data_IF_190321947179
#
_entry.id   IF_190321947179
#
_cell.length_a   1.000
_cell.length_b   1.000
_cell.length_c   1.000
_cell.angle_alpha   90.00
_cell.angle_beta   90.00
_cell.angle_gamma   90.00
#
_symmetry.space_group_name_H-M   'P 1'
#
loop_
_entity.id
_entity.type
_entity.pdbx_description
1 polymer ?
#
# COMPACT_ATOMS: atom_id res chain seq x y z
N UNK A 1 -50.35 23.36 59.20
CA UNK A 1 -50.66 23.30 57.22
C UNK A 1 -49.37 23.57 56.14
N UNK A 2 -48.81 22.70 55.71
CA UNK A 2 -47.77 23.16 54.61
C UNK A 2 -46.81 23.15 54.57
N UNK A 3 -46.50 21.30 54.74
CA UNK A 3 -45.10 20.73 54.79
C UNK A 3 -45.00 19.92 53.45
N UNK A 4 -45.93 19.48 52.67
CA UNK A 4 -45.92 17.84 51.98
C UNK A 4 -45.88 17.85 50.39
N UNK A 5 -45.65 19.02 49.73
CA UNK A 5 -45.49 18.77 48.26
C UNK A 5 -44.39 19.40 47.73
N UNK A 6 -43.16 18.88 48.43
CA UNK A 6 -41.90 18.62 47.31
C UNK A 6 -40.81 17.16 47.00
N UNK A 7 -41.19 16.78 46.56
CA UNK A 7 -40.85 15.51 46.58
C UNK A 7 -41.67 14.66 45.21
N UNK A 8 -42.84 14.88 44.68
CA UNK A 8 -43.22 14.48 43.62
C UNK A 8 -42.56 15.24 42.34
N UNK A 9 -41.76 13.59 41.81
CA UNK A 9 -41.59 14.11 40.39
C UNK A 9 -40.53 14.61 40.17
N UNK A 10 -38.84 14.47 40.49
CA UNK A 10 -38.32 14.71 39.55
C UNK A 10 -38.16 13.37 38.92
N UNK A 11 -38.45 12.68 38.30
CA UNK A 11 -39.00 11.26 37.61
C UNK A 11 -38.56 11.96 36.11
N UNK A 12 -37.67 12.21 35.13
CA UNK A 12 -37.40 12.53 34.02
C UNK A 12 -38.23 11.70 33.43
N UNK A 13 -39.40 12.27 32.59
CA UNK A 13 -40.67 11.15 31.73
C UNK A 13 -39.37 10.17 30.79
N UNK A 14 -38.28 10.89 30.74
CA UNK A 14 -37.62 10.45 29.67
C UNK A 14 -36.83 9.07 30.40
N UNK A 15 -36.54 9.23 31.27
CA UNK A 15 -35.98 8.05 32.03
C UNK A 15 -36.80 6.86 32.40
N UNK A 16 -38.28 7.34 32.84
CA UNK A 16 -39.36 5.93 32.54
C UNK A 16 -39.67 5.44 31.67
N UNK A 17 -39.45 6.18 30.47
CA UNK A 17 -39.64 5.71 29.11
C UNK A 17 -38.41 4.61 28.73
N UNK A 18 -37.29 5.11 29.00
CA UNK A 18 -36.21 4.74 29.30
C UNK A 18 -36.30 3.10 29.42
N UNK A 19 -36.75 3.11 31.53
CA UNK A 19 -36.76 2.10 32.15
C UNK A 19 -37.39 1.08 31.68
N UNK A 20 -38.85 2.05 30.93
CA UNK A 20 -39.45 0.57 30.31
C UNK A 20 -38.90 -0.03 28.82
N UNK A 21 -38.58 0.99 27.98
CA UNK A 21 -37.77 0.11 27.07
C UNK A 21 -36.69 -0.58 27.61
N UNK A 22 -35.62 -0.54 28.16
CA UNK A 22 -34.85 -1.81 29.08
C UNK A 22 -35.43 -2.48 29.61
N UNK A 23 -36.30 -2.47 29.92
CA UNK A 23 -37.28 -3.79 30.69
C UNK A 23 -37.58 -4.69 29.72
N UNK A 24 -38.61 -4.02 28.81
CA UNK A 24 -39.04 -5.00 27.34
C UNK A 24 -38.00 -5.57 26.93
N UNK A 25 -36.59 -5.01 26.81
CA UNK A 25 -35.64 -5.52 26.12
C UNK A 25 -34.48 -6.17 27.03
N UNK A 26 -34.86 -6.88 28.45
CA UNK A 26 -34.10 -7.44 29.29
C UNK A 26 -33.69 -8.56 29.05
N UNK A 27 -34.65 -9.12 28.34
CA UNK A 27 -34.58 -10.73 27.78
C UNK A 27 -33.33 -11.18 27.08
N UNK A 28 -33.45 -9.95 26.18
CA UNK A 28 -32.32 -9.86 24.79
C UNK A 28 -31.02 -8.97 24.94
N UNK A 29 -30.97 -8.18 26.02
CA UNK A 29 -30.23 -7.41 26.63
C UNK A 29 -28.37 -7.64 26.13
N UNK A 30 -28.67 -9.11 26.42
CA UNK A 30 -27.11 -9.65 26.27
C UNK A 30 -26.64 -9.84 24.66
N UNK A 31 -27.91 -10.38 23.90
CA UNK A 31 -27.33 -10.57 22.68
C UNK A 31 -27.48 -9.31 21.93
N UNK A 32 -28.29 -8.37 22.33
CA UNK A 32 -28.26 -6.85 21.51
C UNK A 32 -27.24 -6.14 21.87
N UNK A 33 -26.81 -6.29 22.92
CA UNK A 33 -25.25 -5.80 23.81
C UNK A 33 -24.17 -6.44 22.95
N UNK A 34 -24.19 -7.57 22.89
CA UNK A 34 -23.04 -7.95 22.04
C UNK A 34 -23.27 -7.92 20.66
N UNK A 35 -23.91 -8.30 20.21
CA UNK A 35 -24.18 -7.20 19.39
C UNK A 35 -23.41 -5.68 18.60
N UNK A 36 -23.99 -5.14 19.59
CA UNK A 36 -23.25 -3.89 19.41
C UNK A 36 -21.98 -3.57 19.72
N UNK A 37 -21.46 -4.33 20.38
CA UNK A 37 -19.88 -4.62 20.96
C UNK A 37 -19.46 -5.18 19.96
N UNK A 38 -19.75 -5.83 19.04
CA UNK A 38 -18.69 -6.63 17.96
C UNK A 38 -18.86 -5.67 16.91
N UNK A 39 -20.07 -4.80 16.46
CA UNK A 39 -20.35 -4.15 15.51
C UNK A 39 -19.53 -2.35 16.11
N UNK A 40 -19.28 -1.99 17.14
CA UNK A 40 -18.21 -1.34 17.26
C UNK A 40 -16.68 -1.64 17.55
N UNK A 41 -16.37 -2.99 17.82
CA UNK A 41 -15.35 -3.39 17.69
C UNK A 41 -15.03 -3.65 16.23
N UNK A 42 -15.45 -3.78 14.99
CA UNK A 42 -15.37 -4.10 13.95
C UNK A 42 -15.25 -2.56 12.98
N UNK A 43 -16.04 -1.64 13.59
CA UNK A 43 -15.97 -0.31 12.98
C UNK A 43 -14.61 0.20 13.56
N UNK A 44 -13.98 0.02 14.81
CA UNK A 44 -12.98 0.83 15.50
C UNK A 44 -12.13 -0.40 14.75
N UNK A 45 -12.01 -0.79 14.65
CA UNK A 45 -10.56 -2.01 13.40
C UNK A 45 -10.51 -1.46 12.39
N UNK A 46 -12.14 -1.41 11.58
CA UNK A 46 -12.55 -0.56 10.17
C UNK A 46 -11.39 1.00 9.93
N UNK A 47 -12.03 1.57 11.29
CA UNK A 47 -11.43 3.04 11.42
C UNK A 47 -9.84 3.27 11.63
N UNK A 48 -9.24 2.23 12.43
CA UNK A 48 -7.70 2.24 12.67
C UNK A 48 -7.10 2.21 11.55
N UNK A 49 -7.18 0.89 10.67
CA UNK A 49 -6.73 0.51 9.43
C UNK A 49 -6.61 1.61 8.26
N UNK A 50 -7.91 2.76 8.38
CA UNK A 50 -8.17 3.74 7.38
C UNK A 50 -7.46 5.00 7.81
N UNK A 51 -7.38 4.82 9.23
CA UNK A 51 -6.21 6.19 9.97
C UNK A 51 -4.77 5.57 9.26
N UNK A 52 -4.43 4.55 9.22
CA UNK A 52 -2.83 4.26 9.21
C UNK A 52 -2.56 4.14 7.80
N UNK A 53 -3.75 4.14 6.59
CA UNK A 53 -3.59 4.42 5.37
C UNK A 53 -3.83 6.28 5.17
N UNK A 54 -4.57 6.89 6.06
CA UNK A 54 -4.24 8.18 5.72
C UNK A 54 -3.00 8.91 6.21
N UNK A 55 -2.66 8.37 6.81
CA UNK A 55 -1.13 9.07 7.29
C UNK A 55 -0.24 8.62 6.83
N UNK A 56 -0.17 7.15 6.20
CA UNK A 56 0.83 6.77 5.26
C UNK A 56 0.96 7.67 3.87
N UNK A 57 -0.16 8.16 3.56
CA UNK A 57 -0.39 9.07 1.71
C UNK A 57 0.31 10.38 2.22
N UNK A 58 -0.26 11.12 3.70
CA UNK A 58 0.02 12.44 4.15
C UNK A 58 1.31 12.89 3.91
N UNK A 59 2.59 11.98 3.25
CA UNK A 59 3.73 12.47 3.13
C UNK A 59 4.40 11.67 2.04
N UNK A 60 3.93 10.27 1.55
CA UNK A 60 4.32 9.51 0.92
C UNK A 60 5.23 10.08 -0.25
N UNK A 61 4.44 10.88 -1.14
CA UNK A 61 4.94 11.99 -2.18
C UNK A 61 6.22 13.05 -1.96
N UNK A 62 6.24 13.43 -1.04
CA UNK A 62 7.03 14.26 -0.26
C UNK A 62 8.67 14.11 -0.25
N UNK A 63 8.59 12.40 0.21
CA UNK A 63 9.23 11.76 0.70
C UNK A 63 9.95 10.93 -0.84
N UNK A 64 8.86 10.83 -1.64
CA UNK A 64 8.93 10.35 -3.30
C UNK A 64 10.12 11.36 -3.86
N UNK A 65 9.68 12.62 -3.94
CA UNK A 65 10.08 13.85 -4.44
C UNK A 65 11.62 13.89 -3.61
N UNK A 66 11.58 13.62 -2.33
CA UNK A 66 13.15 14.23 -1.78
C UNK A 66 13.73 13.31 -2.42
N UNK A 67 13.30 12.39 -2.30
CA UNK A 67 14.61 10.97 -2.86
C UNK A 67 14.73 10.90 -4.51
N UNK A 68 14.12 11.85 -5.30
CA UNK A 68 14.49 12.00 -6.96
C UNK A 68 14.81 13.00 -6.73
N UNK A 69 14.91 14.15 -6.11
CA UNK A 69 15.96 15.44 -6.23
C UNK A 69 17.48 15.00 -5.69
N UNK A 70 17.64 14.22 -5.00
CA UNK A 70 19.07 14.36 -4.53
C UNK A 70 20.08 13.68 -5.89
N UNK A 71 21.18 14.28 -6.07
CA UNK A 71 21.50 14.45 -7.36
C UNK A 71 22.76 12.78 -7.22
N UNK A 72 22.18 12.01 -8.40
CA UNK A 72 22.67 10.51 -7.65
C UNK A 72 22.00 9.96 -7.30
N UNK A 73 20.68 10.15 -7.46
CA UNK A 73 19.83 9.24 -6.68
C UNK A 73 20.11 7.79 -7.20
N UNK A 74 19.89 6.43 -6.87
CA UNK A 74 20.13 5.28 -7.08
C UNK A 74 19.19 4.68 -6.54
N UNK A 75 18.94 3.34 -6.39
CA UNK A 75 17.94 2.65 -6.36
C UNK A 75 17.63 2.52 -4.88
N UNK A 76 18.53 2.78 -3.78
CA UNK A 76 18.79 2.41 -2.55
C UNK A 76 17.71 3.76 -1.69
N UNK A 77 17.24 4.88 -2.15
CA UNK A 77 16.66 5.79 -1.68
C UNK A 77 15.36 5.76 -2.51
N UNK A 78 15.06 5.26 -3.10
CA UNK A 78 13.67 4.91 -3.56
C UNK A 78 13.21 3.20 -3.16
N UNK A 79 13.97 2.55 -2.86
CA UNK A 79 13.75 1.29 -2.14
C UNK A 79 13.27 1.90 -0.41
N UNK A 80 14.15 3.14 0.23
CA UNK A 80 14.05 2.97 1.55
C UNK A 80 12.41 4.20 1.30
N UNK A 81 12.08 4.69 0.72
CA UNK A 81 10.88 5.39 0.09
C UNK A 81 9.77 4.13 -0.27
N UNK A 82 10.18 2.99 -0.85
CA UNK A 82 9.01 1.84 -1.05
C UNK A 82 9.08 0.90 0.13
N UNK A 83 9.84 1.01 0.78
CA UNK A 83 9.85 0.24 2.43
C UNK A 83 9.05 1.30 3.42
N UNK A 84 9.35 2.16 3.39
CA UNK A 84 8.21 2.87 4.42
C UNK A 84 6.86 3.35 3.92
N UNK A 85 6.44 3.23 2.56
CA UNK A 85 5.35 3.89 2.54
C UNK A 85 4.92 2.87 1.21
N UNK A 86 5.21 1.26 1.35
CA UNK A 86 4.58 0.45 0.82
C UNK A 86 3.56 0.01 -0.14
N UNK A 87 2.08 -0.28 -0.04
CA UNK A 87 1.71 0.04 -1.63
C UNK A 87 0.73 1.28 -1.54
N UNK A 88 1.44 2.54 -0.92
CA UNK A 88 0.44 3.70 -1.46
C UNK A 88 1.06 3.85 -2.61
N UNK A 89 0.46 5.13 -3.43
CA UNK A 89 0.73 5.27 -4.93
C UNK A 89 2.34 5.54 -5.07
N UNK A 90 2.70 6.41 -4.22
CA UNK A 90 4.39 6.80 -3.98
C UNK A 90 5.24 5.97 -3.63
N UNK A 91 4.68 4.78 -2.73
CA UNK A 91 5.54 3.61 -2.47
C UNK A 91 5.50 2.71 -3.92
N UNK A 92 4.68 2.58 -4.19
CA UNK A 92 5.05 1.93 -5.98
C UNK A 92 5.23 2.52 -6.76
N UNK A 93 5.43 3.65 -7.01
CA UNK A 93 5.83 4.94 -7.82
C UNK A 93 7.60 4.26 -7.83
N UNK A 94 7.78 4.42 -6.25
CA UNK A 94 9.60 4.12 -5.97
C UNK A 94 10.00 3.01 -6.44
N UNK A 95 9.28 1.98 -5.63
CA UNK A 95 9.71 0.58 -6.35
C UNK A 95 9.56 0.87 -8.10
N UNK A 96 9.41 1.32 -8.58
CA UNK A 96 9.41 1.64 -9.97
C UNK A 96 10.14 2.55 -10.42
N UNK A 97 10.92 3.74 -9.64
CA UNK A 97 12.05 4.50 -9.90
C UNK A 97 12.98 3.92 -9.61
N UNK A 98 13.11 3.03 -8.27
CA UNK A 98 14.49 1.89 -7.94
C UNK A 98 14.38 1.02 -9.21
N UNK A 99 13.49 0.36 -9.95
CA UNK A 99 14.00 -0.36 -11.04
C UNK A 99 14.54 0.25 -12.65
N UNK A 100 13.93 1.60 -12.50
CA UNK A 100 14.31 2.46 -13.47
C UNK A 100 16.23 3.03 -13.10
N UNK A 101 16.44 2.95 -11.82
CA UNK A 101 17.71 3.60 -11.64
C UNK A 101 18.37 2.43 -11.66
N UNK A 102 18.54 0.95 -11.66
CA UNK A 102 18.84 -0.31 -11.61
C UNK A 102 19.02 -0.46 -13.36
N UNK A 103 18.11 0.03 -14.27
CA UNK A 103 18.10 -0.79 -15.42
C UNK A 103 19.19 0.49 -16.03
N UNK A 104 19.46 1.66 -15.75
CA UNK A 104 19.77 2.87 -16.07
C UNK A 104 21.61 2.69 -16.10
N UNK A 105 21.94 2.27 -14.67
CA UNK A 105 23.24 1.98 -14.19
C UNK A 105 23.58 0.73 -15.12
N UNK A 106 22.52 -0.26 -15.17
CA UNK A 106 23.18 -1.59 -16.45
C UNK A 106 23.19 -1.56 -17.41
N UNK A 107 22.39 -0.53 -18.29
CA UNK A 107 22.71 -0.29 -19.20
C UNK A 107 24.01 0.64 -19.59
N UNK A 108 24.31 1.54 -18.08
CA UNK A 108 25.77 2.20 -18.46
C UNK A 108 27.13 1.22 -18.66
N UNK A 109 26.68 0.33 -17.70
CA UNK A 109 27.71 -1.27 -16.96
C UNK A 109 27.62 -2.23 -18.63
N UNK A 110 26.70 -1.93 -19.74
CA UNK A 110 27.09 -2.97 -20.97
C UNK A 110 28.11 -2.20 -21.74
N UNK A 111 28.66 -1.15 -21.42
CA UNK A 111 29.31 -0.43 -22.35
C UNK A 111 30.69 -0.86 -21.88
N UNK A 112 31.03 -1.28 -20.62
CA UNK A 112 32.66 -1.47 -19.64
C UNK A 112 32.27 -2.36 -18.63
N UNK A 113 31.56 -2.95 -18.37
CA UNK A 113 31.32 -4.47 -17.83
C UNK A 113 30.27 -5.04 -17.83
N UNK A 114 30.58 -6.41 -19.06
CA UNK A 114 28.94 -7.14 -19.48
C UNK A 114 28.26 -7.86 -18.09
N UNK A 115 29.49 -8.42 -17.36
CA UNK A 115 28.94 -9.44 -16.50
C UNK A 115 28.22 -8.75 -15.20
N UNK A 116 28.73 -7.33 -15.22
CA UNK A 116 28.27 -6.70 -13.95
C UNK A 116 26.77 -5.73 -14.79
N UNK A 117 26.52 -5.69 -15.70
CA UNK A 117 25.59 -4.98 -16.48
C UNK A 117 24.03 -6.54 -16.62
N UNK A 118 24.67 -8.04 -16.64
CA UNK A 118 23.77 -8.90 -16.70
C UNK A 118 23.59 -9.02 -15.16
N UNK A 119 24.25 -8.79 -14.37
CA UNK A 119 24.09 -8.76 -12.71
C UNK A 119 22.54 -7.71 -12.42
N UNK A 120 23.14 -6.56 -12.93
CA UNK A 120 21.97 -5.60 -12.87
C UNK A 120 20.84 -5.56 -13.43
N UNK A 121 20.81 -6.21 -14.76
CA UNK A 121 19.55 -6.58 -15.27
C UNK A 121 18.68 -7.79 -15.30
N UNK A 122 19.62 -8.62 -14.11
CA UNK A 122 18.38 -9.25 -13.58
C UNK A 122 17.93 -8.95 -12.19
N UNK A 123 19.07 -7.70 -11.46
CA UNK A 123 17.97 -7.24 -10.56
C UNK A 123 16.28 -6.58 -11.34
N UNK A 124 16.97 -5.40 -11.85
CA UNK A 124 16.41 -4.45 -12.99
C UNK A 124 14.71 -6.11 -13.16
N UNK A 125 14.88 -6.59 -13.64
CA UNK A 125 13.97 -8.00 -13.93
C UNK A 125 12.97 -8.16 -12.96
N UNK A 126 13.61 -8.67 -12.12
CA UNK A 126 13.05 -8.72 -10.60
C UNK A 126 12.33 -7.64 -10.16
N UNK A 127 13.09 -6.74 -10.47
CA UNK A 127 12.05 -5.37 -9.41
C UNK A 127 11.32 -5.18 -10.20
N UNK A 128 11.08 -4.80 -11.51
CA UNK A 128 9.84 -4.91 -12.57
C UNK A 128 8.80 -5.85 -12.30
N UNK A 129 9.17 -6.96 -12.30
CA UNK A 129 8.34 -8.27 -12.28
C UNK A 129 7.33 -8.15 -10.68
N UNK A 130 7.51 -7.38 -9.95
CA UNK A 130 7.14 -7.33 -8.76
C UNK A 130 6.05 -5.77 -9.04
N UNK A 131 6.31 -5.15 -9.38
CA UNK A 131 5.56 -3.54 -9.91
C UNK A 131 4.47 -4.06 -11.11
N UNK A 132 4.81 -5.14 -11.65
CA UNK A 132 3.38 -5.33 -12.70
C UNK A 132 2.45 -6.25 -11.84
N UNK A 133 2.30 -6.61 -10.64
CA UNK A 133 1.68 -6.67 -9.69
C UNK A 133 0.66 -5.93 -9.10
N UNK A 134 0.66 -4.56 -9.36
CA UNK A 134 0.69 -3.14 -8.30
C UNK A 134 -1.19 -3.05 -9.31
N UNK A 135 -1.98 -1.93 -8.59
CA UNK A 135 -3.22 -2.84 -8.78
C UNK A 135 -3.27 -0.85 -10.43
N UNK A 136 -2.39 0.09 -10.37
CA UNK A 136 -2.08 1.08 -10.75
C UNK A 136 -2.06 0.42 -12.02
N UNK A 137 -2.53 0.66 -13.29
CA UNK A 137 -2.88 0.03 -14.84
C UNK A 137 -1.65 0.96 -15.47
N UNK A 138 -1.31 2.07 -15.13
CA UNK A 138 -0.38 3.02 -15.86
C UNK A 138 0.98 2.78 -15.51
N UNK A 139 1.29 2.40 -14.03
CA UNK A 139 2.01 1.79 -13.35
C UNK A 139 2.54 0.21 -14.09
N UNK A 140 1.67 -0.32 -14.28
CA UNK A 140 1.88 -1.83 -14.88
C UNK A 140 2.26 -1.51 -16.38
N UNK A 141 1.55 -1.21 -16.79
CA UNK A 141 2.08 -0.98 -18.24
C UNK A 141 3.59 -0.19 -18.63
N UNK A 142 3.77 1.05 -17.57
CA UNK A 142 5.71 1.04 -17.37
C UNK A 142 6.42 0.36 -17.32
N UNK A 143 5.89 -0.37 -16.06
CA UNK A 143 6.31 -1.64 -15.86
C UNK A 143 6.92 -2.82 -16.59
N UNK A 144 5.67 -3.49 -17.48
CA UNK A 144 5.66 -4.03 -18.46
C UNK A 144 6.96 -3.60 -19.35
N UNK A 145 7.13 -2.31 -20.01
CA UNK A 145 8.04 -1.94 -20.90
C UNK A 145 9.92 -2.20 -20.43
N UNK A 146 9.73 -1.35 -19.02
CA UNK A 146 11.39 -2.03 -18.37
C UNK A 146 11.37 -3.33 -18.20
N UNK A 147 10.15 -4.20 -18.51
CA UNK A 147 11.00 -5.90 -18.21
C UNK A 147 11.43 -5.75 -19.71
N UNK A 148 10.44 -5.41 -20.33
CA UNK A 148 11.01 -5.26 -21.72
C UNK A 148 12.07 -4.96 -22.63
N UNK A 149 12.52 -3.77 -21.63
CA UNK A 149 13.56 -3.29 -21.55
C UNK A 149 15.25 -3.90 -21.18
N UNK A 150 14.65 -4.95 -19.95
CA UNK A 150 16.02 -5.37 -18.82
C UNK A 150 15.69 -7.04 -20.00
N UNK A 151 14.84 -7.54 -20.24
CA UNK A 151 15.16 -8.81 -21.15
C UNK A 151 15.79 -8.70 -22.96
N UNK A 152 15.38 -7.76 -23.31
CA UNK A 152 15.85 -6.99 -24.53
C UNK A 152 17.59 -7.08 -24.16
N UNK A 153 17.80 -6.08 -23.16
CA UNK A 153 19.40 -6.25 -23.70
C UNK A 153 19.74 -7.73 -22.72
N UNK A 154 19.02 -8.22 -21.69
CA UNK A 154 19.66 -9.67 -21.13
C UNK A 154 20.11 -10.53 -22.70
N UNK A 155 18.99 -10.38 -23.90
CA UNK A 155 18.77 -10.82 -25.16
C UNK A 155 20.48 -10.95 -25.92
N UNK A 156 20.64 -9.28 -26.02
CA UNK A 156 21.69 -8.72 -26.82
C UNK A 156 23.22 -9.27 -25.62
N UNK A 157 23.26 -9.00 -24.57
CA UNK A 157 24.19 -9.74 -23.69
C UNK A 157 24.64 -11.21 -23.52
N UNK A 158 23.37 -11.59 -23.73
CA UNK A 158 23.54 -13.51 -23.69
C UNK A 158 23.82 -14.06 -25.28
N UNK A 159 23.63 -13.30 -26.15
CA UNK A 159 23.47 -14.13 -27.77
C UNK A 159 22.28 -15.13 -28.07
N UNK A 160 22.13 -15.10 -29.07
CA UNK A 160 21.08 -15.77 -29.52
C UNK A 160 19.41 -16.84 -28.82
N UNK A 161 20.58 -17.33 -27.64
CA UNK A 161 19.95 -18.49 -26.98
C UNK A 161 18.68 -17.82 -25.91
N UNK A 162 19.55 -16.44 -25.06
CA UNK A 162 18.78 -15.77 -23.88
C UNK A 162 17.67 -14.82 -24.64
N UNK A 163 17.26 -14.66 -25.89
CA UNK A 163 16.26 -13.83 -26.98
C UNK A 163 15.26 -14.77 -27.15
N UNK A 164 15.44 -16.17 -27.19
CA UNK A 164 14.26 -17.11 -27.13
C UNK A 164 13.99 -17.60 -25.95
N UNK A 165 14.23 -17.34 -24.88
CA UNK A 165 13.71 -17.54 -23.92
C UNK A 165 13.08 -15.94 -23.17
N UNK A 166 13.72 -15.43 -23.21
CA UNK A 166 12.48 -14.06 -23.26
C UNK A 166 11.41 -13.89 -24.08
N UNK A 167 11.57 -14.12 -25.27
CA UNK A 167 10.23 -14.96 -26.07
C UNK A 167 8.72 -15.23 -25.62
N UNK A 168 9.51 -16.70 -24.96
CA UNK A 168 8.96 -17.68 -24.29
C UNK A 168 7.98 -17.03 -22.76
N UNK A 169 8.65 -16.08 -21.95
CA UNK A 169 8.61 -15.45 -20.81
C UNK A 169 7.18 -14.24 -21.23
N UNK A 170 7.41 -13.78 -22.77
CA UNK A 170 6.49 -12.80 -23.12
C UNK A 170 4.85 -13.67 -23.50
N UNK A 171 4.59 -14.92 -23.64
CA UNK A 171 3.51 -15.52 -24.56
C UNK A 171 2.65 -15.83 -23.40
N UNK A 172 3.38 -15.84 -21.86
CA UNK A 172 2.33 -16.64 -21.06
C UNK A 172 1.33 -15.50 -20.46
#
# INVERSE_FOLDING_TARGET
MKTERRHELQNNDLAEVLATFLEKYRSQAGLVGGLAALAIAGFLALSYMSQATQQANAGSWSAYFQAAEIPGSDERQFNAVAEDFGDTAAGNWAKYSAAQSVLGQATQAAFTNREDAKAKLEIAKKQFESVITVKDPMLRSRAMLGLAQSLEWLGALGGSDSLRAAEKQYEA
#
